data_IF_065152277149
#
_entry.id   IF_065152277149
#
_cell.length_a   1.000
_cell.length_b   1.000
_cell.length_c   1.000
_cell.angle_alpha   90.00
_cell.angle_beta   90.00
_cell.angle_gamma   90.00
#
_symmetry.space_group_name_H-M   'P 1'
#
loop_
_entity.id
_entity.type
_entity.pdbx_description
1 polymer ?
#
# COMPACT_ATOMS: atom_id res chain seq x y z
N UNK A 1 -18.78 -30.88 -28.03
CA UNK A 1 -19.54 -29.89 -27.42
C UNK A 1 -19.03 -28.58 -26.99
N UNK A 2 -18.50 -27.26 -27.02
CA UNK A 2 -17.68 -26.69 -26.76
C UNK A 2 -18.31 -26.10 -25.46
N UNK A 3 -18.05 -26.04 -24.22
CA UNK A 3 -18.44 -26.12 -22.93
C UNK A 3 -18.39 -24.24 -22.88
N UNK A 4 -19.70 -24.08 -22.52
CA UNK A 4 -19.85 -22.22 -22.73
C UNK A 4 -19.30 -21.68 -21.13
N UNK A 5 -17.94 -21.57 -21.26
CA UNK A 5 -17.06 -21.01 -20.41
C UNK A 5 -17.70 -20.07 -19.28
N UNK A 6 -18.58 -19.42 -19.54
CA UNK A 6 -19.53 -18.53 -18.90
C UNK A 6 -21.10 -18.68 -18.96
N UNK A 7 -21.44 -18.64 -17.25
CA UNK A 7 -23.25 -18.68 -17.26
C UNK A 7 -23.63 -17.28 -18.05
N UNK A 8 -22.81 -16.17 -18.12
CA UNK A 8 -23.53 -14.79 -18.38
C UNK A 8 -22.70 -13.67 -18.49
N UNK A 9 -23.36 -12.52 -19.05
CA UNK A 9 -21.99 -11.08 -18.70
C UNK A 9 -21.73 -10.89 -17.75
N UNK A 10 -21.93 -11.07 -16.79
CA UNK A 10 -21.85 -10.94 -14.93
C UNK A 10 -20.86 -11.94 -14.70
N UNK A 11 -20.73 -13.12 -14.91
CA UNK A 11 -20.16 -14.44 -14.96
C UNK A 11 -18.53 -13.94 -15.78
N UNK A 12 -18.38 -13.40 -17.15
CA UNK A 12 -17.26 -13.17 -17.52
C UNK A 12 -16.67 -11.37 -17.07
N UNK A 13 -17.38 -10.73 -16.89
CA UNK A 13 -16.86 -9.25 -16.09
C UNK A 13 -16.14 -10.02 -14.72
N UNK A 14 -16.41 -10.67 -13.78
CA UNK A 14 -16.27 -11.50 -12.51
C UNK A 14 -14.95 -11.58 -12.72
N UNK A 15 -15.01 -12.76 -13.56
CA UNK A 15 -14.00 -13.62 -13.79
C UNK A 15 -13.18 -12.80 -14.76
N UNK A 16 -13.17 -11.80 -15.69
CA UNK A 16 -12.24 -11.02 -15.91
C UNK A 16 -11.01 -10.26 -15.03
N UNK A 17 -12.11 -9.40 -13.94
CA UNK A 17 -11.74 -8.65 -12.90
C UNK A 17 -10.87 -9.70 -12.56
N UNK A 18 -11.07 -10.45 -11.64
CA UNK A 18 -10.40 -11.67 -10.95
C UNK A 18 -8.89 -12.50 -12.02
N UNK A 19 -8.85 -12.52 -13.10
CA UNK A 19 -7.74 -12.42 -13.93
C UNK A 19 -7.06 -11.84 -13.88
N UNK A 20 -7.62 -10.40 -13.96
CA UNK A 20 -6.83 -9.14 -14.36
C UNK A 20 -5.93 -8.68 -12.88
N UNK A 21 -6.47 -8.95 -11.19
CA UNK A 21 -6.26 -8.46 -10.26
C UNK A 21 -5.03 -9.76 -10.46
N UNK A 22 -5.42 -11.19 -10.39
CA UNK A 22 -4.29 -12.50 -10.93
C UNK A 22 -2.94 -12.10 -11.52
N UNK A 23 -3.18 -10.97 -12.50
CA UNK A 23 -2.24 -10.91 -13.68
C UNK A 23 -0.97 -10.09 -12.70
N UNK A 24 -2.12 -8.85 -12.32
CA UNK A 24 -1.25 -7.81 -12.06
C UNK A 24 -0.87 -7.86 -10.64
N UNK A 25 -1.45 -8.20 -9.47
CA UNK A 25 -1.24 -7.91 -8.01
C UNK A 25 -0.41 -9.57 -7.73
N UNK A 26 -0.68 -10.72 -8.20
CA UNK A 26 -0.64 -11.69 -7.82
C UNK A 26 0.28 -12.66 -8.93
N UNK A 27 0.47 -12.06 -9.63
CA UNK A 27 1.41 -12.82 -11.00
C UNK A 27 1.45 -14.35 -11.03
N UNK A 28 0.25 -15.14 -11.00
CA UNK A 28 0.19 -16.41 -10.58
C UNK A 28 1.15 -16.91 -9.30
N UNK A 29 1.14 -16.60 -8.79
CA UNK A 29 2.55 -16.80 -7.16
C UNK A 29 3.74 -16.86 -8.00
N UNK A 30 4.13 -16.87 -9.03
CA UNK A 30 4.94 -17.40 -10.01
C UNK A 30 6.37 -16.33 -9.70
N UNK A 31 6.26 -15.18 -9.08
CA UNK A 31 7.57 -14.81 -8.94
C UNK A 31 7.45 -13.71 -7.20
N UNK A 32 8.16 -14.08 -6.33
CA UNK A 32 7.69 -13.43 -5.04
C UNK A 32 8.39 -11.78 -4.96
N UNK A 33 9.40 -11.70 -6.14
CA UNK A 33 9.77 -10.48 -6.05
C UNK A 33 8.91 -9.34 -6.51
N UNK A 34 7.93 -9.62 -7.64
CA UNK A 34 6.41 -8.64 -8.04
C UNK A 34 5.91 -8.40 -6.44
N UNK A 35 5.70 -9.04 -5.90
CA UNK A 35 5.16 -9.00 -4.77
C UNK A 35 6.14 -8.15 -3.74
N UNK A 36 6.92 -7.83 -3.76
CA UNK A 36 8.06 -6.75 -3.32
C UNK A 36 7.97 -5.72 -3.90
N UNK A 37 8.28 -5.54 -5.07
CA UNK A 37 8.11 -4.26 -5.94
C UNK A 37 6.50 -3.75 -5.61
N UNK A 38 5.26 -4.86 -5.13
CA UNK A 38 4.21 -3.91 -5.25
C UNK A 38 4.04 -3.35 -3.65
N UNK A 39 4.43 -4.02 -3.31
CA UNK A 39 4.37 -3.49 -1.66
C UNK A 39 5.06 -2.21 -1.64
N UNK A 40 6.18 -1.98 -1.72
CA UNK A 40 7.18 -1.29 -2.16
C UNK A 40 6.61 0.29 -2.80
N UNK A 41 5.34 -0.20 -4.09
CA UNK A 41 4.96 0.66 -4.49
C UNK A 41 3.58 0.77 -3.68
N UNK A 42 2.76 0.30 -2.81
CA UNK A 42 2.56 1.00 -2.02
C UNK A 42 2.71 1.56 -1.04
N UNK A 43 3.46 1.40 -0.64
CA UNK A 43 3.98 2.57 1.00
C UNK A 43 4.10 3.56 0.20
N UNK A 44 5.28 3.76 -1.35
CA UNK A 44 5.43 5.12 -1.62
C UNK A 44 4.64 5.90 -2.18
N UNK A 45 3.37 4.93 -3.02
CA UNK A 45 2.15 5.78 -3.15
C UNK A 45 1.69 6.50 -1.29
N UNK A 46 1.18 5.61 -0.87
CA UNK A 46 0.82 5.68 0.81
C UNK A 46 1.23 7.07 1.56
N UNK A 47 2.49 7.11 1.13
CA UNK A 47 3.82 8.11 1.98
C UNK A 47 3.37 9.10 1.25
N UNK A 48 3.35 9.62 -0.42
CA UNK A 48 2.98 10.72 -0.88
C UNK A 48 1.63 11.48 -0.60
N UNK A 49 0.81 10.64 -0.02
CA UNK A 49 -0.91 11.22 0.03
C UNK A 49 -0.61 11.36 1.59
N UNK A 50 0.06 10.61 2.40
CA UNK A 50 0.35 11.40 3.59
C UNK A 50 0.97 12.40 3.60
N UNK A 51 1.66 13.47 2.93
CA UNK A 51 1.92 14.73 2.47
C UNK A 51 1.11 15.73 2.85
N UNK A 52 -0.06 15.38 2.18
CA UNK A 52 -1.45 16.22 2.07
C UNK A 52 -2.30 15.93 3.29
N UNK A 53 -2.78 15.23 3.45
CA UNK A 53 -2.92 15.18 4.99
C UNK A 53 -2.60 15.11 6.07
N UNK A 54 -1.20 15.03 6.20
CA UNK A 54 -0.34 15.03 7.27
C UNK A 54 -0.25 13.82 8.05
N UNK A 55 0.77 13.87 8.74
CA UNK A 55 1.41 12.92 9.86
C UNK A 55 1.61 13.79 11.05
N UNK A 56 1.59 13.86 12.21
CA UNK A 56 1.74 14.09 13.54
C UNK A 56 3.70 13.36 13.89
N UNK A 57 4.38 14.04 14.22
CA UNK A 57 5.71 13.43 14.91
C UNK A 57 5.67 13.90 16.26
N UNK A 58 6.10 12.80 17.34
CA UNK A 58 6.30 13.07 18.89
C UNK A 58 7.45 14.62 19.23
N UNK A 59 8.17 14.35 18.02
CA UNK A 59 9.42 15.45 18.11
C UNK A 59 9.62 16.83 17.44
N UNK A 60 8.85 16.36 16.13
CA UNK A 60 9.38 17.32 15.28
C UNK A 60 7.80 18.19 15.19
N UNK A 61 6.68 17.84 15.78
CA UNK A 61 5.35 18.29 15.43
C UNK A 61 4.52 17.61 13.89
N UNK A 62 3.73 18.68 13.63
CA UNK A 62 3.10 18.58 12.81
C UNK A 62 3.69 18.97 11.57
N UNK A 63 3.86 17.56 10.37
CA UNK A 63 4.31 17.66 9.17
C UNK A 63 3.23 17.55 8.08
N UNK A 64 2.77 18.66 7.53
CA UNK A 64 1.53 18.72 6.41
C UNK A 64 1.99 20.01 5.06
N UNK A 65 1.94 19.41 4.34
CA UNK A 65 2.34 20.03 2.85
C UNK A 65 1.04 20.86 2.70
N UNK A 66 1.35 22.19 2.66
CA UNK A 66 0.37 23.20 2.17
C UNK A 66 0.92 23.78 0.88
N UNK A 67 -0.18 22.98 -0.41
CA UNK A 67 0.48 23.40 -1.65
C UNK A 67 0.45 25.34 -2.05
N UNK A 68 -0.75 25.92 -1.23
CA UNK A 68 -1.08 27.24 -1.23
C UNK A 68 0.30 28.11 -0.52
N UNK A 69 1.32 27.43 0.32
CA UNK A 69 2.03 28.30 1.37
C UNK A 69 3.35 27.29 0.68
N UNK A 70 3.76 28.14 -0.41
CA UNK A 70 5.13 28.10 -0.81
C UNK A 70 6.56 28.48 -0.40
N UNK A 71 6.83 28.27 1.20
CA UNK A 71 7.64 28.54 1.83
C UNK A 71 8.98 27.42 2.01
N UNK A 72 8.64 26.13 1.79
CA UNK A 72 9.28 24.88 1.85
C UNK A 72 10.59 24.45 0.82
N UNK A 73 11.58 24.31 1.15
CA UNK A 73 12.92 23.82 0.30
C UNK A 73 12.69 22.78 -0.25
N UNK A 74 13.62 22.36 -1.28
CA UNK A 74 13.67 20.92 -1.80
C UNK A 74 13.86 20.34 -0.95
N UNK A 75 14.95 20.26 -0.05
CA UNK A 75 15.70 19.53 1.00
C UNK A 75 14.61 19.36 2.21
N UNK A 76 13.49 19.88 2.39
CA UNK A 76 12.26 20.08 3.41
C UNK A 76 11.57 18.71 2.87
N UNK A 77 10.72 18.89 1.40
CA UNK A 77 10.15 18.46 0.95
C UNK A 77 10.38 16.91 0.67
N UNK A 78 12.30 16.77 0.82
CA UNK A 78 12.66 15.26 0.33
C UNK A 78 12.56 14.64 2.21
N UNK A 79 13.23 15.71 3.28
CA UNK A 79 13.12 15.07 4.12
C UNK A 79 11.76 14.47 4.77
N UNK A 80 10.86 15.39 4.49
CA UNK A 80 9.07 15.18 4.91
C UNK A 80 8.41 13.46 4.42
N UNK A 81 8.99 14.03 3.13
CA UNK A 81 8.41 12.80 2.13
C UNK A 81 9.65 11.38 2.59
N UNK A 82 10.81 11.46 3.54
CA UNK A 82 10.77 10.34 3.57
C UNK A 82 10.69 9.58 4.95
N UNK A 83 10.07 10.99 5.98
CA UNK A 83 9.50 11.22 6.83
C UNK A 83 7.83 10.38 6.95
N UNK A 84 7.70 10.61 6.04
CA UNK A 84 6.08 9.79 5.84
C UNK A 84 6.37 8.61 4.97
N UNK A 85 7.37 8.04 4.33
CA UNK A 85 7.63 6.94 3.63
C UNK A 85 8.09 6.34 4.97
N UNK A 86 9.17 6.35 5.74
CA UNK A 86 8.84 5.68 7.23
C UNK A 86 7.44 5.03 7.95
N UNK A 87 6.60 6.46 8.28
CA UNK A 87 5.16 6.11 8.89
C UNK A 87 4.25 4.86 7.83
N UNK A 88 4.43 4.92 6.52
CA UNK A 88 4.06 4.21 5.89
C UNK A 88 4.42 2.75 5.63
N UNK A 89 5.93 2.64 6.11
CA UNK A 89 6.35 1.43 5.94
C UNK A 89 5.91 1.07 7.03
N UNK A 90 6.16 1.79 8.58
CA UNK A 90 5.68 1.18 9.93
C UNK A 90 4.40 0.60 9.89
N UNK A 91 3.16 1.75 8.94
CA UNK A 91 1.86 1.28 9.05
C UNK A 91 1.53 0.23 8.33
N UNK A 92 2.04 0.04 7.24
CA UNK A 92 2.01 -1.16 6.25
C UNK A 92 2.58 -2.52 6.57
N UNK A 93 3.76 -2.39 7.42
CA UNK A 93 4.20 -3.73 8.24
C UNK A 93 3.85 -4.22 9.26
N UNK A 94 2.76 -3.04 9.95
CA UNK A 94 2.40 -3.34 11.53
C UNK A 94 2.51 -3.44 12.37
N UNK A 95 4.23 -2.53 12.87
CA UNK A 95 5.29 -2.51 13.69
C UNK A 95 4.62 -1.55 14.83
N UNK A 96 4.09 0.14 13.78
CA UNK A 96 3.60 0.99 14.69
C UNK A 96 4.79 1.35 15.58
N UNK A 97 5.61 1.37 16.03
CA UNK A 97 6.39 1.94 16.98
C UNK A 97 5.46 3.42 17.13
N UNK A 98 5.10 4.27 17.58
CA UNK A 98 4.17 5.18 17.67
C UNK A 98 4.89 6.66 17.39
N UNK A 99 5.95 6.69 17.23
CA UNK A 99 6.96 8.04 16.95
C UNK A 99 6.18 8.85 15.94
N UNK A 100 5.67 8.35 14.70
CA UNK A 100 4.47 9.11 14.34
C UNK A 100 3.09 8.74 14.46
N UNK A 101 1.77 9.73 14.02
CA UNK A 101 0.65 9.21 14.36
C UNK A 101 0.02 9.90 13.15
N UNK A 102 -0.98 9.44 12.23
CA UNK A 102 -2.32 9.90 11.61
C UNK A 102 -2.40 10.88 11.98
N UNK A 103 -2.61 12.50 11.59
CA UNK A 103 -3.19 13.62 11.42
C UNK A 103 -4.75 13.51 11.40
N UNK A 104 -5.90 13.76 11.92
CA UNK A 104 -7.20 14.24 11.62
C UNK A 104 -7.95 12.47 10.75
N UNK A 105 -9.13 12.79 10.56
CA UNK A 105 -9.49 11.52 10.16
C UNK A 105 -10.01 11.44 8.62
N UNK A 106 -8.86 11.82 7.83
CA UNK A 106 -8.88 11.31 6.87
C UNK A 106 -7.39 10.44 7.04
N UNK A 107 -6.59 10.92 7.36
CA UNK A 107 -5.03 9.70 7.44
C UNK A 107 -5.60 9.13 8.50
N UNK A 108 -6.49 8.60 9.14
CA UNK A 108 -6.86 7.69 9.93
C UNK A 108 -7.61 6.24 9.04
N UNK A 109 -8.55 7.22 8.46
CA UNK A 109 -9.19 6.58 7.27
C UNK A 109 -7.94 5.49 6.25
N UNK A 110 -7.03 6.15 5.79
CA UNK A 110 -5.77 6.10 4.99
C UNK A 110 -5.25 4.89 5.90
N UNK A 111 -5.10 5.27 6.67
CA UNK A 111 -4.27 4.13 7.74
C UNK A 111 -4.61 2.79 7.59
N UNK A 112 -5.84 3.10 7.69
CA UNK A 112 -7.13 1.68 8.16
C UNK A 112 -7.02 0.89 6.83
N UNK A 113 -6.69 1.52 5.61
CA UNK A 113 -6.83 1.03 4.31
C UNK A 113 -5.60 0.37 4.34
N UNK A 114 -4.57 1.15 4.28
CA UNK A 114 -3.40 1.07 3.80
C UNK A 114 -2.73 -0.19 4.94
N UNK A 115 -2.93 -0.61 6.48
CA UNK A 115 -2.93 -1.88 7.25
C UNK A 115 -4.28 -3.02 6.75
N UNK A 116 -5.34 -2.75 5.76
CA UNK A 116 -5.52 -4.02 5.58
C UNK A 116 -5.05 -4.29 4.05
N UNK A 117 -4.39 -3.22 3.07
CA UNK A 117 -3.49 -4.12 1.83
C UNK A 117 -2.31 -4.66 2.31
N UNK A 118 -1.80 -4.17 3.71
CA UNK A 118 -0.38 -4.08 3.92
C UNK A 118 -0.70 -5.70 4.87
N UNK A 119 -1.97 -6.47 5.14
CA UNK A 119 -1.87 -7.73 6.12
C UNK A 119 -2.37 -8.83 4.38
N UNK A 120 -3.11 -8.17 3.82
CA UNK A 120 -3.65 -9.09 2.57
C UNK A 120 -2.41 -9.70 1.57
N UNK A 121 -1.71 -8.76 1.36
CA UNK A 121 -0.33 -8.91 0.48
C UNK A 121 0.55 -9.76 1.25
N UNK A 122 1.00 -9.59 3.08
CA UNK A 122 2.04 -10.17 3.78
C UNK A 122 1.16 -11.87 3.38
N UNK A 123 -0.28 -11.91 3.59
CA UNK A 123 -0.92 -13.32 3.57
C UNK A 123 -0.66 -13.93 2.31
N UNK A 124 -0.72 -13.20 0.47
CA UNK A 124 -0.40 -13.74 -0.34
C UNK A 124 1.63 -14.31 -0.51
N UNK A 125 2.05 -13.63 0.30
CA UNK A 125 3.78 -13.64 0.40
C UNK A 125 4.11 -14.98 0.77
N UNK A 126 3.21 -15.01 2.02
CA UNK A 126 3.84 -16.37 3.22
C UNK A 126 3.03 -17.73 2.25
N UNK A 127 2.00 -17.36 1.67
CA UNK A 127 1.80 -18.26 0.83
C UNK A 127 1.80 -19.34 -0.31
N UNK A 128 2.84 -18.49 -0.53
CA UNK A 128 3.68 -18.30 -2.12
C UNK A 128 5.00 -18.98 -1.91
N UNK A 129 5.52 -18.59 -0.77
CA UNK A 129 6.65 -18.63 -0.01
C UNK A 129 6.63 -20.67 0.33
N UNK A 130 5.24 -20.72 1.08
CA UNK A 130 4.99 -22.02 1.88
C UNK A 130 4.59 -22.90 0.46
N UNK A 131 4.30 -22.54 -0.71
CA UNK A 131 3.83 -23.53 -1.69
C UNK A 131 5.24 -23.92 -2.50
N UNK A 132 6.20 -22.95 -2.16
CA UNK A 132 7.42 -23.23 -2.86
C UNK A 132 8.33 -24.16 -2.04
N UNK A 133 8.32 -24.18 -0.68
CA UNK A 133 8.72 -25.00 0.33
C UNK A 133 8.12 -26.35 0.17
N UNK A 134 7.07 -26.82 -0.13
CA UNK A 134 6.56 -27.87 -0.33
C UNK A 134 6.80 -28.95 -1.76
N UNK A 135 7.05 -28.05 -2.65
CA UNK A 135 7.46 -28.40 -3.97
C UNK A 135 9.38 -29.03 -3.28
#
# INVERSE_FOLDING_TARGET
MKNKKYDGYRDYLVNDFFDFLSKYFIGYGERPLKLLLISFSIISLFAFIYLFTGIKSLYHGLIKVNLLNNTYSLYELVTFYMEAWYFSMMTFSTVGYGDFIAFGLLSKMLVCLEVFLGITIHATWTSILFSRMIK
#
